data_IF_487723581473
#
_entry.id   IF_487723581473
#
_cell.length_a   1.000
_cell.length_b   1.000
_cell.length_c   1.000
_cell.angle_alpha   90.00
_cell.angle_beta   90.00
_cell.angle_gamma   90.00
#
_symmetry.space_group_name_H-M   'P 1'
#
loop_
_entity.id
_entity.type
_entity.pdbx_description
1 polymer ?
#
# COMPACT_ATOMS: atom_id res chain seq x y z
N UNK A 1 -12.83 -15.08 -4.37
CA UNK A 1 -12.43 -16.68 -3.97
C UNK A 1 -11.63 -16.55 -3.27
N UNK A 2 -11.64 -17.29 -1.93
CA UNK A 2 -10.43 -17.34 -0.91
C UNK A 2 -9.76 -18.86 -1.28
N UNK A 3 -8.70 -18.88 -1.42
CA UNK A 3 -8.43 -21.03 -1.42
C UNK A 3 -8.30 -21.43 -0.15
N UNK A 4 -9.16 -22.87 -0.19
CA UNK A 4 -10.06 -23.08 0.73
C UNK A 4 -8.64 -24.14 1.71
N UNK A 5 -7.80 -24.15 1.25
CA UNK A 5 -6.39 -24.69 2.39
C UNK A 5 -5.60 -23.78 2.78
N UNK A 6 -5.13 -24.05 3.87
CA UNK A 6 -4.57 -23.64 5.44
C UNK A 6 -3.20 -24.39 5.53
N UNK A 7 -2.34 -23.83 5.34
CA UNK A 7 -0.60 -24.12 5.93
C UNK A 7 -0.77 -23.70 7.40
N UNK A 8 -0.74 -24.93 8.08
CA UNK A 8 -0.39 -23.85 9.69
C UNK A 8 0.39 -23.31 9.67
N UNK A 9 2.04 -23.52 9.29
CA UNK A 9 2.92 -22.62 9.54
C UNK A 9 2.70 -21.25 8.80
N UNK A 10 2.11 -20.99 7.96
CA UNK A 10 1.33 -19.99 7.67
C UNK A 10 0.32 -18.62 8.12
N UNK A 11 -0.73 -19.39 8.99
CA UNK A 11 -1.61 -19.40 9.26
C UNK A 11 -1.68 -17.69 10.14
N UNK A 12 -0.54 -17.56 10.78
CA UNK A 12 -0.17 -16.18 11.60
C UNK A 12 0.35 -15.08 10.96
N UNK A 13 0.08 -15.52 9.22
CA UNK A 13 0.62 -14.39 8.57
C UNK A 13 -0.34 -14.03 7.09
N UNK A 14 -0.28 -14.89 6.57
CA UNK A 14 -1.09 -15.41 5.01
C UNK A 14 -2.81 -15.53 5.64
N UNK A 15 -2.91 -16.51 6.61
CA UNK A 15 -4.08 -16.56 7.18
C UNK A 15 -4.74 -15.46 7.51
N UNK A 16 -3.75 -14.71 8.46
CA UNK A 16 -4.68 -13.67 8.85
C UNK A 16 -4.98 -12.23 8.10
N UNK A 17 -4.08 -12.14 6.95
CA UNK A 17 -4.69 -11.71 5.57
C UNK A 17 -5.91 -12.41 4.89
N UNK A 18 -6.19 -13.50 4.56
CA UNK A 18 -7.01 -14.24 4.12
C UNK A 18 -8.12 -13.63 5.26
N UNK A 19 -8.48 -13.94 6.27
CA UNK A 19 -9.42 -13.70 7.30
C UNK A 19 -9.80 -12.19 7.12
N UNK A 20 -8.87 -10.67 6.88
CA UNK A 20 -9.32 -9.84 6.58
C UNK A 20 -10.13 -9.60 5.46
N UNK A 21 -9.33 -10.34 4.29
CA UNK A 21 -10.17 -9.80 3.45
C UNK A 21 -11.56 -10.33 3.08
N UNK A 22 -11.70 -11.38 3.85
CA UNK A 22 -13.32 -12.23 4.24
C UNK A 22 -14.36 -11.02 4.40
N UNK A 23 -13.68 -10.05 6.01
CA UNK A 23 -14.20 -9.56 6.48
C UNK A 23 -14.72 -7.93 5.83
N UNK A 24 -13.33 -7.61 5.01
CA UNK A 24 -13.60 -6.37 4.19
C UNK A 24 -14.83 -6.35 3.06
N UNK A 25 -14.79 -7.23 2.67
CA UNK A 25 -15.61 -8.31 1.08
C UNK A 25 -16.99 -6.94 1.71
N UNK A 26 -17.82 -6.89 0.78
CA UNK A 26 -18.89 -5.60 0.59
C UNK A 26 -18.58 -5.14 2.29
N UNK A 27 -17.41 -4.60 2.86
CA UNK A 27 -17.27 -3.67 3.62
C UNK A 27 -16.22 -2.84 3.57
N UNK A 28 -15.57 -2.52 2.25
CA UNK A 28 -15.09 -2.09 1.63
C UNK A 28 -15.05 -0.27 1.99
N UNK A 29 -14.18 0.62 2.85
CA UNK A 29 -14.28 2.03 2.86
C UNK A 29 -14.73 2.86 2.18
N UNK A 30 -15.28 3.53 1.93
CA UNK A 30 -15.45 4.36 0.64
C UNK A 30 -16.77 4.55 0.43
N UNK A 31 -16.56 5.42 -0.61
CA UNK A 31 -18.25 5.29 -1.40
C UNK A 31 -17.95 5.29 -3.26
N UNK A 32 -18.69 4.19 -3.40
CA UNK A 32 -18.25 3.59 -5.06
C UNK A 32 -18.47 5.00 -6.27
N UNK A 33 -19.46 5.84 -5.76
CA UNK A 33 -20.18 7.15 -6.83
C UNK A 33 -18.85 7.70 -6.66
N UNK A 34 -18.83 7.89 -5.26
CA UNK A 34 -17.50 9.04 -5.10
C UNK A 34 -15.62 8.66 -6.42
N UNK A 35 -15.61 7.10 -5.55
CA UNK A 35 -14.50 6.79 -7.17
C UNK A 35 -15.22 6.86 -8.44
N UNK A 36 -16.12 6.94 -8.67
CA UNK A 36 -16.11 6.86 -10.43
C UNK A 36 -16.02 8.30 -10.88
N UNK A 37 -16.52 9.41 -10.27
CA UNK A 37 -16.26 10.72 -10.19
C UNK A 37 -14.91 11.10 -10.40
N UNK A 38 -13.91 10.10 -9.06
CA UNK A 38 -12.41 10.77 -9.43
C UNK A 38 -12.00 9.86 -10.80
N UNK A 39 -12.11 9.25 -11.27
CA UNK A 39 -12.20 8.74 -12.09
C UNK A 39 -11.77 9.23 -13.52
N UNK A 40 -13.40 9.54 -13.36
CA UNK A 40 -13.46 10.54 -14.77
C UNK A 40 -12.81 12.37 -14.61
N UNK A 41 -12.61 12.30 -13.68
CA UNK A 41 -11.43 13.68 -13.68
C UNK A 41 -10.08 13.30 -13.99
N UNK A 42 -9.45 12.16 -13.23
CA UNK A 42 -8.20 11.44 -13.50
C UNK A 42 -7.70 11.23 -15.22
N UNK A 43 -9.40 10.87 -16.06
CA UNK A 43 -9.01 10.35 -17.46
C UNK A 43 -9.04 11.66 -18.34
N UNK A 44 -9.39 13.19 -17.50
CA UNK A 44 -9.41 14.44 -18.42
C UNK A 44 -8.43 15.12 -17.69
N UNK A 45 -7.14 14.39 -17.06
CA UNK A 45 -6.08 15.33 -16.43
C UNK A 45 -4.83 15.28 -17.37
N UNK A 46 -4.61 16.63 -17.79
CA UNK A 46 -3.68 16.74 -18.68
C UNK A 46 -2.12 15.81 -18.85
N UNK A 47 -1.91 16.19 -17.30
CA UNK A 47 -0.60 15.32 -16.83
C UNK A 47 -1.21 14.33 -15.52
N UNK A 48 -2.03 12.74 -16.08
CA UNK A 48 -2.40 12.14 -15.32
C UNK A 48 -0.74 11.35 -14.36
N UNK A 49 -0.96 11.29 -12.95
CA UNK A 49 -0.45 10.54 -11.75
C UNK A 49 0.16 9.35 -12.49
N UNK A 50 1.45 8.47 -12.18
CA UNK A 50 1.41 7.09 -12.20
C UNK A 50 0.67 6.27 -11.03
N UNK A 51 0.74 6.83 -9.81
CA UNK A 51 -0.32 6.50 -8.43
C UNK A 51 -1.25 7.66 -8.18
N UNK A 52 -2.84 7.29 -8.17
CA UNK A 52 -3.38 7.39 -7.36
C UNK A 52 -4.06 7.08 -5.55
N UNK A 53 -3.60 7.85 -4.91
CA UNK A 53 -4.04 6.85 -3.58
C UNK A 53 -5.90 7.78 -3.16
N UNK A 54 -6.95 6.15 -3.12
CA UNK A 54 -7.95 6.29 -3.06
C UNK A 54 -8.64 6.12 -1.45
N UNK A 55 -9.07 7.45 -1.05
CA UNK A 55 -9.33 7.21 0.85
C UNK A 55 -8.23 7.44 1.52
N UNK A 56 -8.92 8.16 2.78
CA UNK A 56 -7.94 8.71 3.59
C UNK A 56 -6.90 7.55 4.23
N UNK A 57 -7.81 6.13 4.78
CA UNK A 57 -6.93 5.31 4.85
C UNK A 57 -5.91 4.99 4.05
N UNK A 58 -5.87 5.06 2.54
CA UNK A 58 -4.64 4.88 1.74
C UNK A 58 -3.99 5.64 1.75
N UNK A 59 -3.90 6.83 2.00
CA UNK A 59 -3.34 8.05 2.35
C UNK A 59 -2.60 7.86 3.59
N UNK A 60 -3.17 7.41 4.61
CA UNK A 60 -2.33 7.24 6.30
C UNK A 60 -1.36 5.89 6.00
N UNK A 61 -1.69 5.19 5.03
CA UNK A 61 -0.74 4.01 4.88
C UNK A 61 -0.10 4.49 4.55
N UNK A 62 0.31 5.43 2.92
CA UNK A 62 1.40 5.27 2.08
C UNK A 62 2.47 6.46 2.99
N UNK A 63 1.56 7.44 3.88
CA UNK A 63 2.72 8.43 4.58
C UNK A 63 3.41 7.81 5.56
N UNK A 64 3.02 7.09 6.17
CA UNK A 64 3.29 5.82 7.18
C UNK A 64 4.49 5.25 6.99
N UNK A 65 4.46 4.45 5.42
CA UNK A 65 5.40 3.77 5.15
C UNK A 65 6.49 4.64 4.45
N UNK A 66 6.39 6.11 3.82
CA UNK A 66 7.01 7.07 3.56
C UNK A 66 7.75 7.13 4.67
N UNK A 67 7.76 7.70 5.68
CA UNK A 67 7.91 8.07 6.81
C UNK A 67 9.01 6.55 7.28
N UNK A 68 8.71 5.71 7.42
CA UNK A 68 9.65 4.43 8.28
C UNK A 68 10.52 4.36 6.85
N UNK A 69 9.96 4.28 5.55
CA UNK A 69 11.43 4.09 4.48
C UNK A 69 12.47 5.39 4.83
N UNK A 70 12.05 6.31 5.12
CA UNK A 70 13.17 7.63 4.96
C UNK A 70 13.76 7.49 6.15
N UNK A 71 13.20 6.90 7.68
CA UNK A 71 13.90 6.92 8.75
C UNK A 71 14.85 5.72 8.62
N UNK A 72 14.33 4.85 8.10
CA UNK A 72 15.37 3.55 7.81
C UNK A 72 16.83 3.83 6.78
N UNK A 73 16.19 4.71 5.99
CA UNK A 73 17.63 5.24 4.56
C UNK A 73 18.40 5.96 5.83
N UNK A 74 17.79 6.92 6.53
CA UNK A 74 18.51 7.95 7.78
C UNK A 74 19.87 7.16 8.12
N UNK A 75 19.00 6.22 9.32
CA UNK A 75 19.92 5.47 9.69
C UNK A 75 20.67 4.46 9.19
N UNK A 76 20.78 3.90 7.93
CA UNK A 76 21.65 3.22 7.33
C UNK A 76 22.58 3.88 5.57
N UNK A 77 22.49 5.22 6.42
CA UNK A 77 23.22 6.20 5.45
C UNK A 77 24.51 6.06 5.15
N UNK A 78 25.16 6.31 6.09
CA UNK A 78 26.56 6.06 6.40
C UNK A 78 27.22 4.63 5.57
N UNK A 79 26.92 3.87 6.59
CA UNK A 79 26.98 1.74 5.98
C UNK A 79 26.74 1.89 4.50
N UNK A 80 25.36 2.28 3.81
CA UNK A 80 25.35 2.29 2.47
C UNK A 80 25.98 2.97 1.49
N UNK A 81 26.53 3.93 2.40
CA UNK A 81 27.79 4.96 1.20
C UNK A 81 29.38 4.53 1.91
N UNK A 82 29.16 3.51 2.52
CA UNK A 82 30.80 3.02 2.63
C UNK A 82 30.98 1.68 1.94
N UNK A 83 30.08 1.68 0.74
CA UNK A 83 30.02 0.44 -0.18
C UNK A 83 30.67 1.14 -1.74
N UNK A 84 30.71 2.08 -1.62
CA UNK A 84 30.86 3.50 -2.48
C UNK A 84 32.78 2.96 -3.10
N UNK A 85 32.85 2.50 -4.35
CA UNK A 85 34.41 2.67 -4.83
C UNK A 85 35.78 3.97 -4.68
N UNK A 86 36.35 3.18 -4.31
CA UNK A 86 37.45 4.40 -4.01
C UNK A 86 37.03 5.32 -5.39
N UNK A 87 38.05 6.53 -5.17
CA UNK A 87 37.30 7.54 -5.83
C UNK A 87 38.73 7.54 -6.93
#
# INVERSE_FOLDING_TARGET
>A
MIAPDVIADYDASSGEVRRKATQMNHNQPGDPKKLAQALVVLADAPNPPLRLPLGTDTLAAIVRENAYLEQETQTRRALSASTDFPA
#
